data_IF_813135536954
#
_entry.id   IF_813135536954
#
_cell.length_a   1.000
_cell.length_b   1.000
_cell.length_c   1.000
_cell.angle_alpha   90.00
_cell.angle_beta   90.00
_cell.angle_gamma   90.00
#
_symmetry.space_group_name_H-M   'P 1'
#
loop_
_entity.id
_entity.type
_entity.pdbx_description
1 polymer ?
#
# COMPACT_ATOMS: atom_id res chain seq x y z
N UNK A 1 6.85 -18.95 16.33
CA UNK A 1 7.09 -19.92 14.71
C UNK A 1 8.62 -19.95 14.15
N UNK A 2 9.05 -21.09 13.61
CA UNK A 2 9.82 -21.19 12.76
C UNK A 2 9.58 -20.67 11.16
N UNK A 3 10.08 -20.06 11.00
CA UNK A 3 10.20 -19.68 9.07
C UNK A 3 10.89 -20.55 8.79
N UNK A 4 11.09 -21.75 9.23
CA UNK A 4 11.29 -22.52 8.19
C UNK A 4 11.10 -23.25 7.26
N UNK A 5 10.54 -22.42 6.08
CA UNK A 5 9.74 -22.45 5.11
C UNK A 5 9.56 -21.32 4.15
N UNK A 6 10.58 -20.36 4.12
CA UNK A 6 10.41 -19.53 3.51
C UNK A 6 9.97 -20.04 1.80
N UNK A 7 8.58 -19.68 1.95
CA UNK A 7 8.06 -19.83 0.44
C UNK A 7 8.83 -18.49 -0.15
N UNK A 8 8.71 -17.76 -0.96
CA UNK A 8 9.10 -16.24 -1.25
C UNK A 8 7.82 -16.03 -1.03
N UNK A 9 7.90 -14.64 -0.52
CA UNK A 9 7.02 -14.14 -0.13
C UNK A 9 6.43 -13.08 -1.29
N UNK A 10 5.36 -13.31 -1.90
CA UNK A 10 5.23 -12.85 -3.04
C UNK A 10 4.72 -11.05 -3.12
N UNK A 11 5.92 -10.87 -3.84
CA UNK A 11 5.72 -8.67 -4.07
C UNK A 11 4.61 -8.31 -4.78
N UNK A 12 3.32 -8.29 -4.36
CA UNK A 12 2.40 -7.88 -5.36
C UNK A 12 2.14 -6.28 -5.60
N UNK A 13 1.44 -6.08 -6.61
CA UNK A 13 1.26 -4.87 -7.45
C UNK A 13 -0.36 -4.72 -7.36
N UNK A 14 -1.22 -4.41 -7.05
CA UNK A 14 -2.48 -3.99 -6.55
C UNK A 14 -3.13 -2.57 -6.58
N UNK A 15 -4.28 -2.86 -7.24
CA UNK A 15 -5.55 -1.85 -6.40
C UNK A 15 -6.80 -1.90 -5.79
N UNK A 16 -7.44 -1.14 -5.34
CA UNK A 16 -9.05 -1.24 -4.68
C UNK A 16 -9.34 -1.27 -3.40
N UNK A 17 -8.12 -1.49 -2.53
CA UNK A 17 -8.32 -0.78 -0.76
C UNK A 17 -8.34 0.39 -0.91
N UNK A 18 -8.85 0.84 0.01
CA UNK A 18 -8.92 2.07 0.45
C UNK A 18 -8.19 1.40 1.93
N UNK A 19 -6.49 2.42 2.30
CA UNK A 19 -5.43 1.55 2.90
C UNK A 19 -5.33 3.14 4.05
N UNK A 20 -4.74 2.99 5.07
CA UNK A 20 -3.84 3.86 5.96
C UNK A 20 -2.80 3.37 6.46
N UNK A 21 -1.59 4.01 5.95
CA UNK A 21 -0.30 2.81 6.54
C UNK A 21 0.22 4.19 7.81
N UNK A 22 0.65 3.17 8.62
CA UNK A 22 1.57 4.23 10.15
C UNK A 22 2.82 2.75 10.20
N UNK A 23 3.98 3.85 9.41
CA UNK A 23 4.89 3.79 8.98
C UNK A 23 6.02 3.72 10.44
N UNK A 24 6.22 3.42 11.65
CA UNK A 24 6.94 3.83 12.79
C UNK A 24 8.68 2.80 12.33
N UNK A 25 9.47 3.74 13.19
CA UNK A 25 10.77 3.87 13.29
C UNK A 25 11.02 2.39 14.11
N UNK A 26 9.99 2.22 15.15
CA UNK A 26 9.95 1.22 16.54
C UNK A 26 10.09 -0.27 15.80
N UNK A 27 8.69 -0.27 15.25
CA UNK A 27 8.96 -1.79 14.28
C UNK A 27 10.06 -1.75 12.96
N UNK A 28 10.52 -0.94 12.59
CA UNK A 28 11.71 -0.98 11.87
C UNK A 28 12.72 -0.89 12.37
N UNK A 29 13.80 -1.60 13.50
CA UNK A 29 14.96 -1.26 14.09
C UNK A 29 16.07 -1.61 12.80
N UNK A 30 17.03 -0.48 13.27
CA UNK A 30 17.59 -0.94 11.92
C UNK A 30 17.93 0.04 10.63
N UNK A 31 16.47 0.27 10.19
CA UNK A 31 16.80 1.12 8.88
C UNK A 31 16.83 2.07 9.03
N UNK A 32 18.05 2.45 8.52
CA UNK A 32 18.94 3.67 8.31
C UNK A 32 18.76 4.43 7.19
N UNK A 33 18.64 5.81 6.94
CA UNK A 33 18.84 6.92 5.81
C UNK A 33 19.50 6.22 4.20
N UNK A 34 20.45 5.36 4.57
CA UNK A 34 20.96 4.92 3.39
C UNK A 34 20.07 3.42 2.94
N UNK A 35 18.97 3.29 3.45
CA UNK A 35 18.68 2.16 2.90
C UNK A 35 17.41 2.61 2.43
N UNK A 36 17.07 1.91 0.61
CA UNK A 36 15.81 3.04 0.07
C UNK A 36 14.68 1.66 0.01
N UNK A 37 14.10 2.81 0.90
CA UNK A 37 12.33 1.84 1.15
C UNK A 37 11.24 2.55 0.22
N UNK A 38 11.32 1.85 -0.91
CA UNK A 38 10.40 2.39 -2.04
C UNK A 38 9.06 1.54 -2.14
N UNK A 39 7.97 2.06 -2.32
CA UNK A 39 6.98 0.92 -3.13
C UNK A 39 6.85 1.38 -4.72
N UNK A 40 6.34 0.71 -5.42
CA UNK A 40 5.74 1.33 -6.79
C UNK A 40 3.81 1.72 -6.06
N UNK A 41 3.96 3.26 -6.74
CA UNK A 41 2.48 3.84 -6.27
C UNK A 41 1.83 4.30 -7.76
N UNK A 42 0.57 3.96 -8.12
CA UNK A 42 0.53 4.62 -9.37
C UNK A 42 0.80 4.73 -10.13
N UNK A 43 0.66 4.78 -12.00
CA UNK A 43 1.45 5.14 -12.92
C UNK A 43 2.04 6.12 -13.49
N UNK A 44 3.26 6.35 -13.99
CA UNK A 44 3.61 7.19 -14.87
C UNK A 44 2.44 7.93 -16.27
N UNK A 45 2.34 8.99 -15.94
CA UNK A 45 1.34 10.28 -16.91
C UNK A 45 1.81 9.65 -18.35
N UNK A 46 2.77 9.13 -18.88
CA UNK A 46 2.65 9.01 -20.03
C UNK A 46 2.20 7.36 -20.94
N UNK A 47 1.93 6.66 -19.02
CA UNK A 47 1.26 5.16 -19.82
C UNK A 47 0.08 5.29 -20.51
N UNK A 48 -0.14 4.76 -21.15
CA UNK A 48 -1.60 4.46 -21.76
C UNK A 48 -2.15 3.24 -21.52
N UNK A 49 -3.67 3.41 -21.86
CA UNK A 49 -4.94 2.72 -21.11
C UNK A 49 -4.24 1.01 -22.19
N UNK A 50 -3.24 0.96 -23.59
CA UNK A 50 -2.98 0.01 -24.60
C UNK A 50 -2.25 -0.84 -23.83
N UNK A 51 -1.35 -0.02 -22.88
CA UNK A 51 0.05 -0.49 -22.62
C UNK A 51 -0.52 -1.05 -21.10
N UNK A 52 -1.41 -0.74 -20.07
CA UNK A 52 -1.83 -0.85 -19.24
C UNK A 52 -2.50 -2.45 -19.46
N UNK A 53 -3.26 -2.83 -20.75
CA UNK A 53 -4.14 -3.37 -20.82
C UNK A 53 -3.32 -4.79 -21.55
N UNK A 54 -2.03 -4.26 -22.29
CA UNK A 54 -0.96 -5.74 -22.41
C UNK A 54 -0.52 -6.01 -21.57
N UNK A 55 -0.29 -5.19 -20.50
CA UNK A 55 0.26 -5.82 -19.05
C UNK A 55 -0.69 -6.72 -18.47
N UNK A 56 -2.01 -6.48 -18.30
CA UNK A 56 -3.05 -7.28 -18.20
C UNK A 56 -3.16 -8.38 -18.29
N UNK A 57 -3.09 -8.48 -19.62
CA UNK A 57 -3.66 -9.95 -20.23
C UNK A 57 -2.02 -10.78 -20.73
N UNK A 58 -0.83 -10.17 -20.32
CA UNK A 58 0.21 -10.89 -20.19
C UNK A 58 -0.12 -11.74 -18.62
N UNK A 59 -0.48 -10.42 -17.34
CA UNK A 59 -0.92 -11.42 -16.23
C UNK A 59 -1.47 -12.52 -16.63
N UNK A 60 -2.62 -12.28 -16.90
CA UNK A 60 -4.23 -13.66 -16.65
C UNK A 60 -3.22 -14.58 -17.50
N UNK A 61 -2.44 -14.61 -18.53
CA UNK A 61 -1.24 -16.07 -18.82
C UNK A 61 0.11 -16.43 -18.34
N UNK A 62 0.03 -15.73 -16.72
CA UNK A 62 0.76 -16.35 -16.18
C UNK A 62 2.41 -15.85 -16.61
N UNK A 63 2.48 -14.89 -17.49
CA UNK A 63 3.66 -14.36 -17.97
C UNK A 63 4.08 -13.47 -17.19
N UNK A 64 5.27 -12.58 -17.21
CA UNK A 64 5.74 -11.61 -16.22
C UNK A 64 5.42 -10.07 -17.54
N UNK A 65 4.98 -9.51 -16.40
CA UNK A 65 4.06 -8.48 -17.79
C UNK A 65 4.38 -6.84 -17.49
N UNK A 66 5.37 -6.74 -16.76
CA UNK A 66 6.55 -5.66 -16.87
C UNK A 66 5.99 -4.17 -16.18
N UNK A 67 4.26 -4.52 -15.37
CA UNK A 67 3.86 -3.08 -14.64
C UNK A 67 4.33 -2.28 -13.74
N UNK A 68 5.74 -3.03 -12.82
CA UNK A 68 6.67 -2.08 -12.42
C UNK A 68 7.34 -1.17 -13.09
N UNK A 69 7.25 -1.19 -14.32
CA UNK A 69 8.36 -0.17 -15.18
C UNK A 69 7.18 0.91 -15.19
N UNK A 70 6.53 0.77 -15.46
CA UNK A 70 5.12 1.90 -15.62
C UNK A 70 4.50 2.25 -14.04
N UNK A 71 5.13 2.27 -13.10
CA UNK A 71 4.97 2.34 -12.05
C UNK A 71 5.74 3.59 -11.23
N UNK A 72 5.89 4.69 -10.40
CA UNK A 72 6.64 5.26 -10.06
C UNK A 72 6.84 4.53 -8.72
N UNK A 73 8.13 4.63 -8.26
CA UNK A 73 8.64 4.25 -7.23
C UNK A 73 8.93 5.16 -6.26
N UNK A 74 8.53 5.20 -4.84
CA UNK A 74 8.16 6.14 -3.90
C UNK A 74 8.73 5.78 -3.08
N UNK A 75 9.65 6.53 -1.82
CA UNK A 75 10.50 6.49 -1.34
C UNK A 75 9.47 6.43 0.37
N UNK A 76 9.62 5.80 1.06
CA UNK A 76 8.42 5.77 2.46
C UNK A 76 9.52 6.55 3.37
N UNK A 77 8.71 7.19 4.27
CA UNK A 77 9.02 8.00 5.22
C UNK A 77 8.76 7.63 6.50
N UNK A 78 9.81 6.79 7.26
CA UNK A 78 9.33 6.41 8.87
C UNK A 78 8.99 7.40 9.66
N UNK A 79 8.03 7.43 10.32
CA UNK A 79 7.12 7.85 11.36
C UNK A 79 6.45 8.85 10.64
N UNK A 80 5.94 8.68 9.57
CA UNK A 80 4.95 9.67 8.98
C UNK A 80 3.82 8.65 8.55
N UNK A 81 2.47 8.71 8.58
CA UNK A 81 1.35 8.16 7.68
C UNK A 81 1.42 8.18 6.48
N UNK A 82 0.51 7.06 5.56
CA UNK A 82 0.57 7.32 4.09
C UNK A 82 -1.47 7.48 4.10
N UNK A 83 -1.73 8.00 3.04
CA UNK A 83 -3.18 7.11 2.91
C UNK A 83 -3.04 6.74 1.93
N UNK A 84 -3.34 5.55 1.19
CA UNK A 84 -3.75 5.13 0.06
C UNK A 84 -5.00 4.71 -0.32
N UNK A 85 -5.97 5.82 -1.30
CA UNK A 85 -6.84 5.82 -1.72
C UNK A 85 -7.63 4.67 -2.60
N UNK A 86 -8.58 4.18 -2.84
CA UNK A 86 -9.22 3.25 -3.62
C UNK A 86 -8.72 3.41 -5.01
N UNK A 87 -8.74 2.64 -5.43
CA UNK A 87 -8.66 2.51 -7.26
C UNK A 87 -6.77 3.00 -7.49
N UNK A 88 -6.07 3.54 -6.97
CA UNK A 88 -4.95 3.39 -6.91
C UNK A 88 -3.79 2.21 -6.76
N UNK A 89 -3.15 2.03 -7.92
CA UNK A 89 -2.28 0.87 -7.96
C UNK A 89 -1.08 1.24 -6.84
N UNK A 90 -0.41 0.28 -6.02
CA UNK A 90 0.09 0.04 -5.29
C UNK A 90 0.78 -1.46 -5.02
N UNK A 91 1.84 -1.21 -4.34
CA UNK A 91 2.67 -2.63 -3.57
C UNK A 91 2.97 -2.31 -2.08
N UNK A 92 2.84 -3.39 -1.58
CA UNK A 92 3.46 -3.49 -0.22
C UNK A 92 5.20 -3.07 -0.35
N UNK A 93 5.49 -1.90 0.74
CA UNK A 93 6.56 -1.79 0.90
C UNK A 93 7.38 -3.02 1.37
N UNK A 94 9.05 -2.70 1.64
CA UNK A 94 9.34 -3.90 2.70
C UNK A 94 9.95 -3.09 3.36
N UNK A 95 9.05 -2.16 4.28
CA UNK A 95 8.88 -1.80 5.88
C UNK A 95 8.37 -1.92 6.40
N UNK A 96 8.31 -2.80 7.39
CA UNK A 96 7.04 -2.94 8.59
C UNK A 96 5.79 -2.13 8.55
N UNK A 97 4.51 -1.97 8.30
CA UNK A 97 3.39 -0.84 8.53
C UNK A 97 2.38 -1.93 9.29
N UNK A 98 1.76 -0.77 10.39
CA UNK A 98 0.57 -0.99 10.63
C UNK A 98 -0.46 -0.39 9.34
N UNK A 99 -1.25 -1.24 9.29
CA UNK A 99 -2.36 -0.71 8.44
C UNK A 99 -3.68 -1.13 8.71
N UNK A 100 -4.45 0.01 8.40
CA UNK A 100 -5.83 -0.06 8.71
C UNK A 100 -6.66 0.42 7.40
N UNK A 101 -7.49 -0.83 7.10
CA UNK A 101 -8.45 -0.23 5.76
C UNK A 101 -9.78 -0.48 5.96
N UNK A 102 -10.65 0.16 5.06
CA UNK A 102 -12.15 -0.16 5.18
C UNK A 102 -12.51 -1.21 4.85
N UNK A 103 -13.97 -1.85 5.34
CA UNK A 103 -14.26 -3.66 5.34
C UNK A 103 -14.68 -4.00 3.83
N UNK A 104 -13.93 -3.24 2.95
CA UNK A 104 -13.75 -4.04 1.63
C UNK A 104 -12.49 -4.41 0.99
N UNK A 105 -12.82 -5.99 1.17
CA UNK A 105 -11.75 -6.84 0.78
C UNK A 105 -11.58 -6.90 -1.06
N UNK A 106 -11.94 -5.93 -1.67
CA UNK A 106 -11.68 -6.38 -3.14
C UNK A 106 -10.50 -5.88 -3.25
N UNK A 107 -9.70 -7.11 -4.35
CA UNK A 107 -8.31 -6.68 -4.50
C UNK A 107 -7.96 -7.19 -6.13
N UNK A 108 -7.74 -6.51 -6.48
CA UNK A 108 -7.14 -6.52 -8.07
C UNK A 108 -5.55 -6.34 -7.81
N UNK A 109 -5.01 -7.63 -8.36
CA UNK A 109 -3.89 -7.59 -8.45
C UNK A 109 -3.35 -7.78 -10.15
N UNK A 110 -2.59 -6.89 -9.86
CA UNK A 110 -2.09 -6.26 -11.96
C UNK A 110 -0.67 -7.45 -12.09
N UNK A 111 0.16 -7.42 -11.17
CA UNK A 111 1.36 -8.53 -10.76
C UNK A 111 1.26 -9.08 -9.21
N UNK A 112 2.13 -10.59 -9.38
CA UNK A 112 2.25 -11.34 -8.63
C UNK A 112 3.43 -12.02 -8.45
N UNK A 113 4.67 -11.05 -8.30
CA UNK A 113 6.16 -11.63 -8.66
C UNK A 113 6.41 -11.78 -7.17
N UNK A 114 7.19 -13.20 -7.21
CA UNK A 114 8.32 -13.84 -5.96
C UNK A 114 9.22 -12.92 -5.99
N UNK A 115 10.08 -12.85 -4.73
CA UNK A 115 11.13 -12.64 -4.78
C UNK A 115 12.32 -13.27 -5.59
N UNK A 116 12.16 -14.81 -5.62
CA UNK A 116 12.86 -15.51 -6.53
C UNK A 116 12.60 -15.20 -7.80
N UNK A 117 11.73 -14.27 -7.93
CA UNK A 117 11.37 -13.83 -9.95
C UNK A 117 10.56 -14.66 -10.56
N UNK A 118 9.90 -15.83 -9.84
CA UNK A 118 8.64 -16.60 -10.48
C UNK A 118 7.29 -15.83 -10.75
N UNK A 119 6.68 -16.32 -11.16
CA UNK A 119 5.24 -15.65 -11.53
C UNK A 119 4.53 -16.76 -10.45
N UNK A 120 3.59 -16.40 -9.61
CA UNK A 120 2.53 -17.01 -8.77
C UNK A 120 1.40 -16.99 -9.17
N UNK A 121 0.90 -17.74 -8.82
CA UNK A 121 -0.81 -17.88 -9.20
C UNK A 121 -1.80 -16.74 -9.25
N UNK A 122 -1.77 -16.28 -10.43
CA UNK A 122 -2.45 -15.48 -11.12
C UNK A 122 -4.03 -15.56 -10.76
N UNK A 123 -4.73 -14.94 -10.23
CA UNK A 123 -6.39 -14.53 -9.97
C UNK A 123 -6.16 -13.31 -9.74
N UNK A 124 -6.30 -12.66 -10.76
CA UNK A 124 -6.20 -11.01 -10.66
C UNK A 124 -7.75 -10.35 -9.61
N UNK A 125 -8.55 -11.17 -9.65
CA UNK A 125 -9.64 -11.05 -9.22
C UNK A 125 -9.58 -11.79 -7.74
N UNK A 126 -8.97 -12.42 -6.89
CA UNK A 126 -9.19 -13.49 -6.13
C UNK A 126 -9.93 -12.67 -4.65
N UNK A 127 -10.34 -11.47 -4.65
CA UNK A 127 -10.98 -11.07 -3.56
C UNK A 127 -12.17 -10.57 -3.92
N UNK A 128 -12.88 -10.51 -4.57
CA UNK A 128 -13.71 -9.63 -5.43
C UNK A 128 -14.79 -10.09 -5.40
N UNK A 129 -15.97 -9.12 -4.88
CA UNK A 129 -17.27 -9.46 -4.37
C UNK A 129 -17.99 -10.11 -6.06
N UNK A 130 -18.66 -10.96 -6.41
CA UNK A 130 -19.22 -11.46 -6.95
C UNK A 130 -20.32 -10.44 -8.10
N UNK A 131 -21.04 -9.42 -6.87
CA UNK A 131 -22.52 -8.64 -7.28
C UNK A 131 -21.22 -7.45 -8.20
N UNK A 132 -19.72 -7.13 -7.75
CA UNK A 132 -19.55 -6.27 -8.60
C UNK A 132 -18.42 -6.20 -9.91
N UNK A 133 -17.74 -7.70 -8.87
CA UNK A 133 -17.20 -8.35 -10.22
C UNK A 133 -17.48 -9.74 -10.64
N UNK A 134 -18.70 -9.90 -11.71
CA UNK A 134 -18.92 -10.92 -12.13
C UNK A 134 -17.87 -12.15 -12.44
N UNK A 135 -17.87 -13.68 -12.08
CA UNK A 135 -16.65 -14.21 -12.40
C UNK A 135 -16.68 -14.23 -13.97
N UNK A 136 -17.73 -14.34 -14.60
CA UNK A 136 -17.97 -14.68 -16.26
C UNK A 136 -17.54 -13.70 -17.15
N UNK A 137 -16.68 -12.52 -15.77
CA UNK A 137 -16.24 -11.05 -16.53
C UNK A 137 -14.79 -11.20 -16.42
N UNK A 138 -14.17 -12.11 -15.35
CA UNK A 138 -12.74 -12.03 -14.74
C UNK A 138 -11.55 -12.41 -15.68
N UNK A 139 -11.82 -13.01 -16.62
CA UNK A 139 -11.07 -13.21 -18.42
C UNK A 139 -11.11 -11.89 -19.64
N UNK A 140 -12.21 -11.12 -18.70
CA UNK A 140 -12.48 -10.21 -19.91
C UNK A 140 -11.82 -8.50 -19.15
N UNK A 141 -10.36 -8.63 -19.76
CA UNK A 141 -9.34 -7.48 -19.25
C UNK A 141 -9.88 -6.33 -19.97
N UNK A 142 -10.47 -6.42 -20.85
CA UNK A 142 -10.80 -4.76 -21.17
C UNK A 142 -12.02 -3.95 -20.31
N UNK A 143 -13.08 -4.85 -19.61
CA UNK A 143 -14.17 -4.89 -18.63
C UNK A 143 -12.87 -4.48 -17.35
N UNK A 144 -12.01 -4.82 -17.11
CA UNK A 144 -11.00 -4.79 -15.76
C UNK A 144 -10.47 -3.33 -15.97
N UNK A 145 -9.87 -3.04 -17.20
CA UNK A 145 -9.04 -1.70 -17.53
C UNK A 145 -9.96 -0.64 -17.69
N UNK A 146 -11.46 -0.67 -17.90
CA UNK A 146 -12.43 0.24 -17.89
C UNK A 146 -12.46 0.57 -16.28
N UNK A 147 -12.53 -0.28 -15.63
CA UNK A 147 -12.69 0.30 -14.15
C UNK A 147 -11.94 0.52 -13.32
N UNK A 148 -10.37 0.81 -13.85
CA UNK A 148 -9.42 1.36 -13.82
C UNK A 148 -9.13 2.81 -13.55
N UNK A 149 -9.31 3.68 -12.73
CA UNK A 149 -8.97 5.06 -12.12
C UNK A 149 -7.46 5.85 -12.72
N UNK A 150 -7.29 5.71 -13.77
CA UNK A 150 -6.19 6.53 -14.69
C UNK A 150 -5.83 7.91 -14.78
N UNK A 151 -6.86 8.65 -14.13
CA UNK A 151 -6.71 9.80 -13.51
C UNK A 151 -6.11 10.01 -12.22
N UNK A 152 -6.55 9.10 -11.30
CA UNK A 152 -6.31 8.95 -9.84
C UNK A 152 -4.67 8.32 -9.81
N UNK A 153 -4.65 7.22 -11.04
CA UNK A 153 -3.53 6.67 -10.75
C UNK A 153 -2.04 7.61 -11.79
N UNK A 154 -2.31 8.31 -12.43
CA UNK A 154 -1.12 9.17 -12.72
C UNK A 154 -1.22 10.77 -12.29
N UNK A 155 -1.52 10.96 -11.42
CA UNK A 155 -1.70 11.98 -10.71
C UNK A 155 -0.23 12.18 -10.15
N UNK A 156 0.76 13.15 -10.22
CA UNK A 156 1.91 13.83 -10.27
C UNK A 156 2.14 14.15 -8.75
N UNK A 157 0.70 15.09 -8.05
CA UNK A 157 1.21 15.24 -6.86
C UNK A 157 0.43 14.06 -5.68
N UNK A 158 0.26 12.68 -6.50
CA UNK A 158 -0.35 11.83 -5.46
C UNK A 158 0.26 11.96 -4.15
N UNK A 159 1.77 11.52 -4.18
CA UNK A 159 2.02 11.42 -3.35
C UNK A 159 2.00 12.32 -2.30
N UNK A 160 2.35 13.89 -2.60
CA UNK A 160 2.49 15.33 -1.73
C UNK A 160 0.76 15.19 -0.72
N UNK A 161 -0.25 14.83 -1.86
CA UNK A 161 -1.69 14.76 -1.41
C UNK A 161 -1.79 14.03 0.22
N UNK A 162 -1.20 12.81 -0.27
CA UNK A 162 -1.21 11.55 0.74
C UNK A 162 -0.61 11.28 1.81
N UNK A 163 0.50 12.02 1.96
CA UNK A 163 1.74 11.98 2.86
C UNK A 163 0.98 12.63 4.02
N UNK A 164 1.61 12.02 5.37
CA UNK A 164 0.71 12.75 6.23
C UNK A 164 2.06 12.45 7.60
N UNK A 165 2.75 13.64 7.03
CA UNK A 165 3.92 13.74 8.58
C UNK A 165 3.05 13.64 9.94
N UNK A 166 3.60 12.47 10.87
CA UNK A 166 3.79 13.02 11.62
C UNK A 166 3.49 14.54 13.26
N UNK A 167 2.39 14.69 13.61
CA UNK A 167 1.84 15.66 14.52
C UNK A 167 2.07 15.61 15.74
N UNK A 168 2.51 16.11 16.74
CA UNK A 168 2.75 16.70 18.05
C UNK A 168 0.66 16.14 19.09
N UNK A 169 1.02 15.43 18.99
CA UNK A 169 -0.80 15.42 19.77
C UNK A 169 -0.39 15.59 21.62
N UNK A 170 -0.32 16.92 21.56
CA UNK A 170 -0.09 17.66 23.21
C UNK A 170 -1.19 17.10 23.82
N UNK A 171 -2.50 17.11 23.80
CA UNK A 171 -3.66 16.71 24.44
C UNK A 171 -3.33 15.42 25.05
N UNK A 172 -2.73 14.32 24.76
CA UNK A 172 -2.48 13.24 25.38
C UNK A 172 -0.84 13.23 25.63
N UNK A 173 0.07 13.87 25.68
CA UNK A 173 0.97 13.76 26.26
C UNK A 173 1.02 14.16 28.04
N UNK A 174 2.29 13.42 28.58
CA UNK A 174 2.38 13.51 30.14
C UNK A 174 3.00 12.36 30.44
N UNK A 175 3.11 12.07 31.97
CA UNK A 175 3.30 11.20 33.17
C UNK A 175 4.36 10.45 31.80
N UNK A 176 5.21 10.45 31.43
CA UNK A 176 5.97 9.70 30.37
C UNK A 176 5.55 9.11 29.19
N UNK A 177 4.26 9.51 28.91
CA UNK A 177 3.42 8.87 27.48
C UNK A 177 4.40 10.22 26.10
N UNK A 178 4.44 10.01 25.31
CA UNK A 178 4.23 10.44 23.76
C UNK A 178 3.61 10.21 23.08
N UNK A 179 2.88 11.62 22.84
CA UNK A 179 1.81 11.01 21.56
C UNK A 179 1.50 12.13 20.27
N UNK A 180 1.77 11.24 19.16
CA UNK A 180 1.42 11.69 17.83
C UNK A 180 0.06 11.12 17.09
N UNK A 181 -0.07 12.40 16.34
CA UNK A 181 -1.02 11.75 15.28
C UNK A 181 -0.38 11.62 13.86
N UNK A 182 -0.33 10.04 13.79
CA UNK A 182 0.09 9.71 12.37
C UNK A 182 -0.47 10.41 11.00
N UNK A 183 -1.96 9.70 11.14
CA UNK A 183 -2.99 10.00 10.35
C UNK A 183 -4.29 11.17 11.16
N UNK A 184 -4.74 12.08 10.08
CA UNK A 184 -5.37 12.63 10.45
C UNK A 184 -6.27 13.80 9.59
N UNK A 185 -7.41 13.90 9.55
CA UNK A 185 -8.33 14.65 8.92
C UNK A 185 -9.22 13.62 7.74
N UNK A 186 -10.26 14.09 7.10
CA UNK A 186 -11.41 13.56 6.55
C UNK A 186 -10.70 13.05 4.98
N UNK A 187 -10.87 11.50 4.99
CA UNK A 187 -10.40 11.01 4.07
C UNK A 187 -10.92 9.62 3.12
N UNK A 188 -12.45 9.92 3.78
CA UNK A 188 -13.09 9.19 3.53
C UNK A 188 -14.47 10.16 3.20
N UNK A 189 -14.80 11.22 2.23
CA UNK A 189 -16.16 11.85 2.26
C UNK A 189 -16.42 12.26 3.64
N UNK A 190 -17.59 11.85 4.29
CA UNK A 190 -18.11 11.99 5.75
C UNK A 190 -17.55 11.20 6.56
N UNK A 191 -16.66 10.03 6.21
CA UNK A 191 -15.90 8.91 7.53
C UNK A 191 -14.53 9.65 7.43
N UNK A 192 -14.61 9.77 8.96
CA UNK A 192 -13.16 10.22 9.86
C UNK A 192 -12.84 8.57 10.25
N UNK A 193 -11.10 8.92 9.72
CA UNK A 193 -10.36 7.75 10.49
C UNK A 193 -9.10 8.85 10.60
N UNK A 194 -8.61 8.20 12.29
CA UNK A 194 -7.18 8.77 12.50
C UNK A 194 -6.78 7.68 13.62
N UNK A 195 -4.98 7.83 13.09
CA UNK A 195 -4.59 7.35 14.03
C UNK A 195 -3.49 7.68 14.60
N UNK A 196 -3.92 7.95 16.06
CA UNK A 196 -2.56 8.16 17.55
C UNK A 196 -2.18 7.00 17.57
N UNK A 197 -0.77 7.45 17.86
CA UNK A 197 0.45 6.45 18.41
C UNK A 197 1.04 7.52 19.97
N UNK A 198 1.09 6.26 20.73
CA UNK A 198 1.49 6.57 22.06
C UNK A 198 2.60 5.81 22.52
N UNK A 199 4.06 6.93 22.98
CA UNK A 199 5.05 6.60 22.69
C UNK A 199 4.83 5.92 24.45
N UNK A 200 4.93 5.53 24.94
CA UNK A 200 5.46 4.93 26.67
C UNK A 200 6.88 5.30 26.61
N UNK A 201 7.26 6.18 27.44
CA UNK A 201 8.58 6.84 27.72
C UNK A 201 9.15 5.53 29.48
N UNK A 202 9.86 4.41 28.59
CA UNK A 202 10.38 3.92 30.23
C UNK A 202 10.73 4.66 31.40
N UNK A 203 10.13 4.99 32.39
CA UNK A 203 10.42 5.28 33.65
C UNK A 203 11.83 4.42 33.85
N UNK A 204 13.23 4.97 33.66
CA UNK A 204 14.19 4.50 34.80
C UNK A 204 13.88 4.72 35.50
N UNK A 205 13.41 3.30 36.68
CA UNK A 205 13.62 3.43 37.90
C UNK A 205 14.73 3.38 38.19
N UNK A 206 15.62 4.71 39.10
CA UNK A 206 16.90 4.98 39.94
C UNK A 206 16.68 3.91 40.69
N UNK A 207 16.80 2.49 40.80
CA UNK A 207 17.00 2.16 42.16
C UNK A 207 18.75 2.04 41.76
N UNK A 208 18.97 3.08 42.31
CA UNK A 208 20.80 2.83 42.94
C UNK A 208 20.86 1.38 44.05
#
# INVERSE_FOLDING_TARGET
KKFDNLNPIPDHLHWSKWEVYDINSFDNPGVSASHYYTTAMGLYSFVTRDQFLACMKRFGRGEYNGIRHLAPHVMMQLDNGFVMPNGVLHSPTNLCTHELHVTMDEHFLAEDLTLDGRIGAADAFYACREEDYPRARHEDWDYLVEKFDFAANQDPEFVLKNSRPAIPAEEFKGNGVDAKWIVYGNFLGDQKCSILRLILKRALSATG
#
